data_IF_042655139429
#
_entry.id   IF_042655139429
#
_cell.length_a   1.000
_cell.length_b   1.000
_cell.length_c   1.000
_cell.angle_alpha   90.00
_cell.angle_beta   90.00
_cell.angle_gamma   90.00
#
_symmetry.space_group_name_H-M   'P 1'
#
loop_
_entity.id
_entity.type
_entity.pdbx_description
1 polymer ?
#
# COMPACT_ATOMS: atom_id res chain seq x y z
N UNK A 1 21.01 9.99 11.56
CA UNK A 1 20.66 9.64 10.27
C UNK A 1 21.32 10.00 9.90
N UNK A 2 22.10 8.66 8.96
CA UNK A 2 23.13 9.14 7.40
C UNK A 2 22.82 8.84 6.58
N UNK A 3 22.66 10.22 5.26
CA UNK A 3 22.98 10.05 4.08
C UNK A 3 24.00 9.57 3.25
N UNK A 4 23.91 8.34 2.48
CA UNK A 4 24.88 7.94 1.29
C UNK A 4 24.64 8.52 0.05
N UNK A 5 25.30 9.06 -0.62
CA UNK A 5 25.10 9.89 -2.10
C UNK A 5 25.64 8.44 -2.80
N UNK A 6 25.38 7.74 -4.00
CA UNK A 6 26.14 6.81 -4.63
C UNK A 6 25.82 7.30 -6.22
N UNK A 7 26.87 7.07 -7.27
CA UNK A 7 26.21 7.58 -7.98
C UNK A 7 27.21 6.39 -9.03
N UNK A 8 26.58 6.18 -10.17
CA UNK A 8 26.82 4.95 -10.84
C UNK A 8 26.55 5.14 -12.23
N UNK A 9 27.21 4.65 -13.37
CA UNK A 9 27.04 4.25 -14.57
C UNK A 9 26.11 3.12 -15.18
N UNK A 10 25.99 2.38 -13.98
CA UNK A 10 25.65 1.06 -14.02
C UNK A 10 24.43 0.89 -13.07
N UNK A 11 23.36 0.18 -13.45
CA UNK A 11 21.98 0.00 -13.27
C UNK A 11 22.52 -0.94 -11.50
N UNK A 12 22.07 -0.34 -10.63
CA UNK A 12 21.99 -1.58 -9.18
C UNK A 12 20.48 -1.79 -8.67
N UNK A 13 20.46 -2.70 -8.69
CA UNK A 13 19.03 -3.40 -7.83
C UNK A 13 18.95 -2.68 -6.58
N UNK A 14 17.91 -2.46 -5.80
CA UNK A 14 17.64 -1.97 -4.37
C UNK A 14 18.12 -3.10 -3.74
N UNK A 15 17.67 -3.95 -3.62
CA UNK A 15 18.24 -5.18 -3.25
C UNK A 15 19.99 -4.83 -2.34
N UNK A 16 20.97 -5.03 -3.83
CA UNK A 16 21.84 -4.63 -3.14
C UNK A 16 22.46 -3.11 -2.24
N UNK A 17 21.50 -2.17 -2.80
CA UNK A 17 21.52 -0.70 -1.78
C UNK A 17 21.21 -1.21 -0.47
N UNK A 18 20.20 -1.76 -0.18
CA UNK A 18 19.49 -2.19 0.96
C UNK A 18 20.86 -3.36 1.72
N UNK A 19 21.77 -3.98 1.18
CA UNK A 19 22.56 -4.75 1.82
C UNK A 19 24.16 -3.76 1.87
N UNK A 20 23.94 -3.34 1.43
CA UNK A 20 24.97 -2.15 1.65
C UNK A 20 24.82 -1.28 2.95
N UNK A 21 23.16 -0.83 3.03
CA UNK A 21 22.74 0.09 4.13
C UNK A 21 22.77 -0.66 5.33
N UNK A 22 22.32 -1.91 5.12
CA UNK A 22 22.77 -2.95 6.34
C UNK A 22 24.12 -2.96 7.11
N UNK A 23 25.04 -3.55 5.66
CA UNK A 23 26.70 -3.89 6.34
C UNK A 23 27.12 -2.11 6.98
N UNK A 24 27.07 -1.19 6.10
CA UNK A 24 27.29 -0.05 7.03
C UNK A 24 26.82 0.29 8.54
N UNK A 25 25.26 -0.21 8.60
CA UNK A 25 24.90 -0.21 10.01
C UNK A 25 25.56 -0.95 10.79
N UNK A 26 25.94 -2.08 10.23
CA UNK A 26 26.27 -3.27 11.32
C UNK A 26 27.71 -2.68 11.60
N UNK A 27 28.80 -2.44 10.52
CA UNK A 27 30.10 -1.98 10.57
C UNK A 27 30.83 -0.92 11.62
N UNK A 28 29.81 -0.06 11.18
CA UNK A 28 30.07 1.39 11.14
C UNK A 28 29.59 1.92 12.65
N UNK A 29 28.27 1.64 12.85
CA UNK A 29 27.15 2.04 13.71
C UNK A 29 26.40 0.97 14.45
N UNK A 30 27.20 0.00 15.02
CA UNK A 30 26.29 -1.02 15.46
C UNK A 30 25.66 -1.10 16.73
N UNK A 31 26.42 0.13 17.85
CA UNK A 31 25.70 0.14 18.79
C UNK A 31 25.61 1.71 19.03
N UNK A 32 25.16 2.08 17.81
CA UNK A 32 23.83 3.38 17.93
C UNK A 32 22.57 3.63 16.81
N UNK A 33 21.82 3.56 17.49
CA UNK A 33 20.47 4.29 16.72
C UNK A 33 20.37 4.91 15.59
N UNK A 34 21.19 4.72 15.57
CA UNK A 34 21.76 5.93 13.65
C UNK A 34 20.80 4.91 12.79
N UNK A 35 20.41 5.44 11.80
CA UNK A 35 19.80 5.12 10.58
C UNK A 35 20.44 5.21 8.95
N UNK A 36 21.10 4.80 8.64
CA UNK A 36 21.72 4.48 7.58
C UNK A 36 21.01 4.53 5.93
N UNK A 37 21.05 5.85 5.05
CA UNK A 37 20.21 5.26 3.86
C UNK A 37 21.16 5.72 2.80
N UNK A 38 21.17 5.36 2.15
CA UNK A 38 21.59 5.42 0.41
C UNK A 38 20.77 6.20 -0.55
N UNK A 39 21.08 6.81 -1.27
CA UNK A 39 20.47 7.82 -2.15
C UNK A 39 21.41 7.64 -3.65
N UNK A 40 21.03 6.74 -4.34
CA UNK A 40 21.15 6.26 -5.93
C UNK A 40 21.13 7.56 -6.59
N UNK A 41 22.04 7.75 -7.91
CA UNK A 41 21.71 8.44 -8.78
C UNK A 41 22.63 7.95 -9.83
N UNK A 42 21.81 7.40 -10.70
CA UNK A 42 22.46 7.24 -12.22
C UNK A 42 22.86 8.01 -13.47
N UNK A 43 24.47 8.01 -13.62
CA UNK A 43 24.29 8.44 -15.26
C UNK A 43 24.46 7.24 -16.50
N UNK A 44 23.22 6.73 -16.41
CA UNK A 44 23.02 5.76 -17.44
C UNK A 44 23.24 6.00 -18.88
N UNK A 45 23.20 5.35 -19.49
CA UNK A 45 23.36 5.35 -21.43
C UNK A 45 22.54 5.36 -21.80
N UNK A 46 22.27 5.74 -22.82
CA UNK A 46 21.14 6.18 -24.06
C UNK A 46 20.18 4.99 -23.77
N UNK A 47 21.08 3.62 -24.03
CA UNK A 47 20.73 2.54 -24.20
C UNK A 47 19.43 2.04 -22.53
N UNK A 48 19.60 2.89 -21.68
CA UNK A 48 18.51 2.68 -21.28
C UNK A 48 17.27 3.41 -21.65
N UNK A 49 16.41 3.12 -21.81
CA UNK A 49 15.28 3.81 -22.41
C UNK A 49 14.54 3.78 -20.90
N UNK A 50 13.04 4.60 -20.29
CA UNK A 50 11.95 4.50 -19.81
C UNK A 50 11.54 3.30 -19.66
N UNK A 51 11.22 2.53 -20.63
CA UNK A 51 10.91 1.23 -21.15
C UNK A 51 11.79 -0.19 -20.42
N UNK A 52 13.46 0.20 -20.92
CA UNK A 52 14.13 -0.77 -20.50
C UNK A 52 14.36 -0.78 -19.01
N UNK A 53 14.21 0.53 -18.59
CA UNK A 53 14.24 0.81 -16.87
C UNK A 53 13.31 0.02 -16.12
N UNK A 54 12.01 0.29 -16.54
CA UNK A 54 10.63 -0.15 -16.03
C UNK A 54 11.11 -1.44 -15.98
N UNK A 55 11.49 -2.10 -16.78
CA UNK A 55 11.61 -3.54 -16.81
C UNK A 55 12.62 -4.18 -16.15
N UNK A 56 13.87 -3.60 -16.31
CA UNK A 56 15.25 -4.06 -15.50
C UNK A 56 14.98 -3.60 -13.81
N UNK A 57 14.49 -2.30 -13.90
CA UNK A 57 14.07 -1.75 -12.05
C UNK A 57 12.92 -2.22 -11.58
N UNK A 58 12.36 -3.64 -11.79
CA UNK A 58 10.71 -3.22 -11.57
C UNK A 58 10.27 -3.99 -10.13
N UNK A 59 11.34 -4.71 -10.00
CA UNK A 59 11.97 -5.67 -8.71
C UNK A 59 12.08 -4.52 -7.65
N UNK A 60 13.08 -3.55 -8.39
CA UNK A 60 13.25 -2.60 -6.95
C UNK A 60 12.38 -1.78 -6.92
N UNK A 61 11.36 -1.20 -7.82
CA UNK A 61 10.48 -0.38 -7.50
C UNK A 61 9.56 -1.49 -6.64
N UNK A 62 9.21 -2.64 -6.97
CA UNK A 62 8.56 -3.21 -5.56
C UNK A 62 9.22 -3.43 -4.66
N UNK A 63 10.44 -3.48 -4.55
CA UNK A 63 11.15 -3.78 -2.81
C UNK A 63 10.44 -1.95 -2.17
N UNK A 64 10.98 -1.01 -2.72
CA UNK A 64 10.90 0.30 -1.86
C UNK A 64 9.47 0.45 -1.39
N UNK A 65 8.28 0.31 -2.88
CA UNK A 65 7.31 0.14 -2.23
C UNK A 65 6.66 -0.47 -1.14
N UNK A 66 6.88 -1.92 -1.01
CA UNK A 66 7.05 -2.76 0.44
C UNK A 66 7.42 -2.23 1.62
N UNK A 67 8.55 -1.00 1.58
CA UNK A 67 8.50 -0.58 2.63
C UNK A 67 8.26 1.02 2.92
N UNK A 68 7.14 1.24 1.57
CA UNK A 68 6.61 2.81 1.91
C UNK A 68 4.97 2.29 2.15
N UNK A 69 4.61 1.50 0.83
CA UNK A 69 3.27 1.40 0.75
C UNK A 69 2.60 -0.32 -0.05
N UNK A 70 2.48 -1.02 1.52
CA UNK A 70 1.98 -2.37 1.04
C UNK A 70 1.02 -2.39 -0.32
N UNK A 71 0.24 -0.93 -0.24
CA UNK A 71 -1.11 -0.94 -0.91
C UNK A 71 -0.84 -0.75 -2.45
N UNK A 72 0.48 0.11 -2.25
CA UNK A 72 0.81 0.96 -3.83
C UNK A 72 1.54 -0.06 -4.38
N UNK A 73 2.27 -0.57 -3.47
CA UNK A 73 2.94 -1.75 -4.25
C UNK A 73 1.86 -3.27 -4.87
N UNK A 74 1.63 -3.48 -4.08
CA UNK A 74 -0.26 -4.55 -4.70
C UNK A 74 -1.05 -3.45 -5.95
N UNK A 75 -0.65 -2.13 -6.11
CA UNK A 75 -1.09 -1.52 -7.17
C UNK A 75 -0.12 -1.81 -8.47
N UNK A 76 0.64 -1.69 -8.19
CA UNK A 76 2.10 -1.91 -9.33
C UNK A 76 2.14 -3.06 -9.31
N UNK A 77 1.68 -3.94 -8.58
CA UNK A 77 1.96 -5.65 -9.24
C UNK A 77 0.78 -6.12 -9.75
N UNK A 78 0.12 -5.24 -9.28
CA UNK A 78 -1.02 -6.24 -10.40
C UNK A 78 -1.72 -5.39 -11.40
N UNK A 79 -1.09 -4.43 -11.82
CA UNK A 79 -0.77 -3.13 -12.81
C UNK A 79 -0.53 -4.24 -13.90
N UNK A 80 -1.10 -3.78 -15.66
CA UNK A 80 -0.33 -3.62 -16.86
C UNK A 80 0.30 -2.35 -17.28
N UNK A 81 1.42 -2.27 -17.56
CA UNK A 81 1.87 -0.98 -18.10
C UNK A 81 2.36 -1.04 -19.36
N UNK A 82 2.29 -0.18 -20.22
CA UNK A 82 2.82 -0.02 -21.81
C UNK A 82 3.19 1.31 -22.06
N UNK A 83 4.24 1.77 -22.30
CA UNK A 83 4.77 2.72 -23.00
C UNK A 83 4.54 3.38 -24.34
N UNK A 84 4.04 4.05 -24.49
CA UNK A 84 3.67 5.39 -25.85
C UNK A 84 4.75 6.29 -25.78
N UNK A 85 5.18 6.67 -27.16
CA UNK A 85 6.13 7.53 -27.64
C UNK A 85 7.45 7.95 -26.79
N UNK A 86 7.70 6.19 -25.92
CA UNK A 86 8.73 6.13 -25.62
C UNK A 86 8.80 6.89 -24.07
N UNK A 87 8.42 7.86 -24.07
CA UNK A 87 8.46 8.80 -22.36
C UNK A 87 6.79 8.75 -21.93
N UNK A 88 5.69 8.35 -22.43
CA UNK A 88 4.62 8.06 -21.55
C UNK A 88 4.76 7.09 -20.85
N UNK A 89 4.32 6.65 -19.54
CA UNK A 89 3.66 5.31 -19.35
C UNK A 89 2.19 5.29 -18.72
N UNK A 90 1.86 4.62 -19.63
CA UNK A 90 0.87 3.99 -19.43
C UNK A 90 0.25 3.05 -18.58
N UNK A 91 -0.39 3.51 -17.42
CA UNK A 91 -0.01 2.07 -16.04
C UNK A 91 -1.65 1.75 -16.03
N UNK A 92 -2.12 0.54 -16.11
CA UNK A 92 -3.60 0.28 -16.42
C UNK A 92 -3.50 -0.40 -14.62
N UNK A 93 -4.53 0.10 -13.82
CA UNK A 93 -4.68 0.08 -12.58
C UNK A 93 -6.61 -0.92 -12.86
N UNK A 94 -6.60 -2.06 -11.50
CA UNK A 94 -7.55 -2.57 -11.09
C UNK A 94 -8.77 -1.80 -10.82
N UNK A 95 -9.90 -1.31 -11.20
CA UNK A 95 -10.47 -0.26 -10.68
C UNK A 95 -11.12 -0.68 -9.53
N UNK A 96 -10.68 0.14 -8.36
CA UNK A 96 -11.16 0.15 -7.18
C UNK A 96 -11.15 1.10 -6.25
N UNK A 97 -11.64 1.76 -5.30
CA UNK A 97 -11.99 3.11 -4.43
C UNK A 97 -10.10 3.36 -3.87
N UNK A 98 -9.71 1.93 -3.57
CA UNK A 98 -8.33 2.03 -3.30
C UNK A 98 -7.47 2.86 -4.37
N UNK A 99 -7.16 1.87 -5.65
CA UNK A 99 -6.31 2.59 -6.34
C UNK A 99 -6.95 3.77 -6.76
N UNK A 100 -8.10 4.23 -7.34
CA UNK A 100 -8.87 6.01 -7.06
C UNK A 100 -8.07 6.81 -6.16
N UNK A 101 -7.91 6.23 -5.01
CA UNK A 101 -7.29 7.16 -3.75
C UNK A 101 -6.29 7.47 -3.86
N UNK A 102 -5.18 6.17 -4.58
CA UNK A 102 -3.93 6.20 -4.32
C UNK A 102 -2.78 7.00 -5.33
N UNK A 103 -3.49 6.33 -6.77
CA UNK A 103 -2.86 6.63 -7.92
C UNK A 103 -2.17 7.58 -8.30
N UNK A 104 -2.48 8.98 -7.55
CA UNK A 104 -1.64 10.27 -7.32
C UNK A 104 -0.14 9.64 -6.41
N UNK A 105 -0.56 9.41 -5.68
CA UNK A 105 1.11 9.17 -4.76
C UNK A 105 2.13 8.00 -5.30
N UNK A 106 1.15 6.76 -6.23
CA UNK A 106 1.47 5.61 -6.73
C UNK A 106 2.24 6.78 -8.36
N UNK A 107 1.65 7.38 -8.92
CA UNK A 107 2.06 8.70 -10.13
C UNK A 107 3.51 8.83 -9.67
N UNK A 108 3.45 10.25 -8.15
CA UNK A 108 4.78 10.75 -8.30
C UNK A 108 5.35 10.10 -8.19
N UNK A 109 5.57 8.95 -7.24
CA UNK A 109 6.60 8.14 -6.73
C UNK A 109 7.39 7.38 -7.80
N UNK A 110 6.64 7.28 -8.84
CA UNK A 110 7.44 6.74 -10.22
C UNK A 110 8.05 7.69 -10.95
N UNK A 111 7.15 8.74 -10.98
CA UNK A 111 7.63 9.84 -12.00
C UNK A 111 8.92 10.51 -10.80
N UNK A 112 9.06 10.60 -9.81
CA UNK A 112 10.26 11.44 -9.09
C UNK A 112 11.43 10.25 -9.44
N UNK A 113 11.28 9.00 -9.28
CA UNK A 113 12.23 7.84 -9.30
C UNK A 113 13.13 7.88 -10.76
N UNK A 114 11.78 8.42 -11.67
CA UNK A 114 12.53 8.35 -12.89
C UNK A 114 13.23 9.79 -13.91
N UNK A 115 13.02 10.73 -12.78
CA UNK A 115 13.14 11.86 -13.39
C UNK A 115 14.76 12.59 -12.08
N UNK A 116 14.23 11.68 -10.75
CA UNK A 116 15.54 12.06 -9.85
C UNK A 116 16.58 11.51 -10.09
N UNK A 117 16.05 9.73 -9.99
CA UNK A 117 17.46 8.79 -10.11
C UNK A 117 18.49 8.21 -11.62
N UNK A 118 16.86 8.53 -12.44
CA UNK A 118 17.28 7.87 -13.96
C UNK A 118 17.69 9.07 -14.60
N UNK A 119 17.49 10.28 -14.08
CA UNK A 119 17.13 11.50 -15.28
C UNK A 119 16.44 11.02 -16.38
N UNK A 120 15.62 10.16 -16.69
CA UNK A 120 14.76 10.27 -17.56
C UNK A 120 13.20 10.36 -17.72
N UNK A 121 12.66 11.41 -17.22
CA UNK A 121 11.37 12.05 -17.25
C UNK A 121 10.42 11.69 -17.87
N UNK A 122 9.33 10.85 -16.96
CA UNK A 122 8.12 9.89 -18.04
C UNK A 122 6.80 11.30 -17.57
N UNK A 123 6.05 11.04 -18.45
CA UNK A 123 4.69 11.32 -18.26
C UNK A 123 4.00 10.13 -17.72
N UNK A 124 3.43 10.20 -16.55
CA UNK A 124 2.54 8.54 -16.44
C UNK A 124 0.71 9.14 -16.48
N UNK A 125 0.43 8.34 -17.46
CA UNK A 125 -1.13 7.87 -17.39
C UNK A 125 -1.76 7.26 -16.58
N UNK A 126 -3.02 6.87 -16.24
CA UNK A 126 -3.36 6.18 -15.43
C UNK A 126 -4.66 5.23 -16.24
N UNK A 127 -4.97 4.72 -16.12
CA UNK A 127 -6.18 4.20 -17.26
C UNK A 127 -6.56 2.92 -16.13
N UNK A 128 -7.98 2.63 -16.16
CA UNK A 128 -8.50 1.78 -15.07
C UNK A 128 -9.25 0.49 -15.64
N UNK A 129 -8.88 -0.82 -15.32
CA UNK A 129 -9.21 -2.07 -16.16
C UNK A 129 -10.92 -2.41 -14.81
N UNK A 130 -11.64 -3.02 -15.58
CA UNK A 130 -12.79 -3.46 -14.43
C UNK A 130 -12.34 -4.78 -13.86
N UNK A 131 -11.87 -5.55 -12.86
CA UNK A 131 -11.58 -6.10 -11.82
C UNK A 131 -12.13 -7.46 -12.64
N UNK A 132 -11.34 -8.45 -12.99
CA UNK A 132 -11.62 -9.74 -13.77
C UNK A 132 -12.44 -10.57 -12.54
N UNK A 133 -13.37 -10.86 -12.85
CA UNK A 133 -14.98 -11.30 -12.25
C UNK A 133 -14.75 -12.17 -10.99
N UNK A 134 -13.79 -13.10 -11.22
CA UNK A 134 -13.78 -14.08 -10.44
C UNK A 134 -13.27 -14.39 -8.77
N UNK A 135 -11.88 -13.62 -8.32
CA UNK A 135 -11.42 -13.24 -7.06
C UNK A 135 -12.34 -12.38 -6.13
N UNK A 136 -12.33 -11.02 -6.75
CA UNK A 136 -13.46 -10.07 -6.29
C UNK A 136 -14.31 -10.52 -6.17
N UNK A 137 -15.04 -10.95 -6.90
CA UNK A 137 -16.66 -11.03 -6.20
C UNK A 137 -16.65 -11.75 -5.37
N UNK A 138 -15.85 -13.29 -5.05
CA UNK A 138 -15.69 -13.69 -3.64
C UNK A 138 -15.06 -13.34 -2.44
N UNK A 139 -14.24 -12.53 -2.71
CA UNK A 139 -13.82 -11.22 -1.21
C UNK A 139 -14.99 -10.53 -0.81
N UNK A 140 -15.73 -9.89 -1.60
CA UNK A 140 -16.56 -8.90 -1.62
C UNK A 140 -17.90 -9.21 -1.27
N UNK A 141 -18.23 -10.56 -1.94
CA UNK A 141 -19.30 -11.28 -1.11
C UNK A 141 -19.07 -11.60 0.61
N UNK A 142 -17.43 -12.62 0.70
CA UNK A 142 -17.82 -13.01 1.73
C UNK A 142 -17.49 -11.79 2.87
N UNK A 143 -17.19 -10.27 2.30
CA UNK A 143 -16.74 -9.62 2.96
C UNK A 143 -18.22 -8.99 3.71
N UNK A 144 -19.28 -8.98 2.68
CA UNK A 144 -20.95 -8.84 3.19
C UNK A 144 -21.18 -9.79 4.21
N UNK A 145 -21.48 -10.76 4.02
CA UNK A 145 -21.63 -11.59 4.65
C UNK A 145 -21.30 -11.55 5.98
N UNK A 146 -19.93 -11.11 6.58
CA UNK A 146 -19.67 -11.04 7.62
C UNK A 146 -19.56 -9.68 7.83
N UNK A 147 -19.93 -8.33 7.54
CA UNK A 147 -20.47 -7.24 7.65
C UNK A 147 -21.88 -7.46 8.28
N UNK A 148 -22.85 -8.54 7.58
CA UNK A 148 -24.39 -8.74 7.71
C UNK A 148 -24.39 -9.54 9.57
N UNK A 149 -23.38 -11.03 9.31
CA UNK A 149 -23.52 -11.50 10.58
C UNK A 149 -22.88 -10.55 11.79
N UNK A 150 -21.94 -9.61 11.66
CA UNK A 150 -21.89 -8.56 12.69
C UNK A 150 -23.13 -7.78 13.37
N UNK A 151 -24.03 -7.44 12.16
CA UNK A 151 -25.19 -6.49 12.50
C UNK A 151 -25.98 -7.59 12.98
N UNK A 152 -26.10 -8.55 12.78
CA UNK A 152 -27.28 -9.66 13.24
C UNK A 152 -27.11 -9.94 14.79
N UNK A 153 -25.69 -10.07 15.17
CA UNK A 153 -24.86 -10.39 16.46
C UNK A 153 -24.96 -9.20 17.23
N UNK A 154 -24.56 -8.11 16.53
CA UNK A 154 -24.92 -6.93 17.19
C UNK A 154 -26.50 -6.30 17.86
N UNK A 155 -27.25 -6.25 16.71
CA UNK A 155 -29.11 -6.47 16.92
C UNK A 155 -29.33 -7.76 17.73
N UNK A 156 -28.90 -8.39 17.94
CA UNK A 156 -29.52 -9.80 19.02
C UNK A 156 -28.75 -9.63 20.30
N UNK A 157 -27.57 -8.62 20.50
CA UNK A 157 -27.03 -8.47 21.96
C UNK A 157 -27.48 -6.84 22.15
N UNK A 158 -27.95 -6.37 21.82
CA UNK A 158 -28.93 -4.92 21.69
C UNK A 158 -30.38 -4.99 22.07
N UNK A 159 -30.97 -6.36 21.98
CA UNK A 159 -32.69 -7.22 21.92
C UNK A 159 -32.37 -7.49 23.33
N UNK A 160 -31.22 -8.48 24.01
CA UNK A 160 -31.09 -8.70 25.37
C UNK A 160 -31.08 -7.75 26.01
N UNK A 161 -29.73 -6.93 26.08
CA UNK A 161 -30.00 -5.57 26.82
C UNK A 161 -31.05 -5.38 27.14
N UNK A 162 -31.86 -4.47 26.31
CA UNK A 162 -33.43 -4.23 26.10
C UNK A 162 -34.25 -5.05 27.34
N UNK A 163 -34.46 -6.56 27.04
CA UNK A 163 -35.03 -7.20 27.66
C UNK A 163 -34.80 -7.63 28.72
N UNK A 164 -33.38 -7.47 29.25
CA UNK A 164 -32.27 -7.93 30.75
C UNK A 164 -33.21 -6.22 31.75
N UNK A 165 -33.02 -5.12 31.19
CA UNK A 165 -33.70 -3.90 31.66
C UNK A 165 -34.87 -3.71 31.46
N UNK A 166 -35.98 -4.07 31.03
CA UNK A 166 -37.32 -4.42 31.21
C UNK A 166 -37.66 -5.27 32.34
N UNK A 167 -36.95 -6.65 32.35
CA UNK A 167 -36.92 -7.31 33.34
C UNK A 167 -36.40 -6.68 35.02
N UNK A 168 -35.47 -5.93 34.75
CA UNK A 168 -34.86 -5.15 35.92
C UNK A 168 -36.15 -4.00 36.63
N UNK A 169 -36.84 -3.27 35.66
CA UNK A 169 -37.90 -2.32 36.20
C UNK A 169 -39.23 -3.35 36.82
N UNK A 170 -39.80 -4.07 36.04
CA UNK A 170 -40.52 -4.40 36.48
C UNK A 170 -40.46 -5.25 38.28
N UNK A 171 -39.03 -5.85 37.83
CA UNK A 171 -38.77 -6.33 39.78
C UNK A 171 -38.40 -5.25 40.41
N UNK A 172 -38.24 -3.94 40.07
CA UNK A 172 -38.34 -3.08 41.34
C UNK A 172 -39.56 -2.51 41.42
N UNK A 173 -40.84 -2.23 40.33
CA UNK A 173 -42.18 -1.70 40.94
C UNK A 173 -42.84 -3.14 41.50
N UNK A 174 -42.50 -4.35 41.26
CA UNK A 174 -43.14 -5.11 42.55
C UNK A 174 -42.28 -5.10 43.68
N UNK A 175 -41.30 -4.86 44.10
CA UNK A 175 -40.37 -4.53 45.27
C UNK A 175 -41.39 -3.56 45.95
N UNK A 176 -41.40 -2.19 45.40
CA UNK A 176 -42.30 -1.03 46.17
C UNK A 176 -43.78 -0.99 46.03
N UNK A 177 -44.57 -1.98 45.41
CA UNK A 177 -45.79 -2.20 45.69
C UNK A 177 -45.88 -3.09 46.66
N UNK A 178 -45.07 -4.09 47.14
CA UNK A 178 -44.82 -5.34 48.25
C UNK A 178 -44.38 -4.18 49.70
N UNK A 179 -43.72 -3.24 50.03
CA UNK A 179 -43.60 -2.38 50.92
C UNK A 179 -44.23 -1.19 51.48
N UNK A 180 -45.64 -1.17 50.67
CA UNK A 180 -46.51 -0.02 51.06
C UNK A 180 -47.92 -1.00 51.38
N UNK A 181 -47.94 -2.04 51.75
CA UNK A 181 -49.05 -3.01 52.48
C UNK A 181 -48.91 -3.15 53.94
#
# INVERSE_FOLDING_TARGET
FIRVSLYSRHLIQKKHIYEVERLLKQQLFARSHIQVSVKEQYDLSEQYTPENLMNEYYDSFLMELDQRSVVERNMLQNASYEFENGNILCLTLTDTIVAQGKKDSLSTYLSDVFEERFHRPVEIRVLYEKAKDSKLKYNEAKLEQEIEAIREQSQAVKAKKAQELEQKEEKKDEKTKAKSN
#
